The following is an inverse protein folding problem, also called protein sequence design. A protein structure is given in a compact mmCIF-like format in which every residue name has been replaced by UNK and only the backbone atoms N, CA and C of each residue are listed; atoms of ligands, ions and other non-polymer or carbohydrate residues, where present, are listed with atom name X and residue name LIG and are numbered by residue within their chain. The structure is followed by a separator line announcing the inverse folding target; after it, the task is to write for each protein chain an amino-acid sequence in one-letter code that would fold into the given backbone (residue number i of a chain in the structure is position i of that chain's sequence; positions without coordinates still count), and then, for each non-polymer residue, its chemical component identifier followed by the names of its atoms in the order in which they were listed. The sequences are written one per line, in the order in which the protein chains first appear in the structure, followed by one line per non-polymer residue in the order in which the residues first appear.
data_IF_210256729110
#
_entry.id   IF_210256729110
#
_cell.length_a   1.000
_cell.length_b   1.000
_cell.length_c   1.000
_cell.angle_alpha   90.00
_cell.angle_beta   90.00
_cell.angle_gamma   90.00
#
_symmetry.space_group_name_H-M   'P 1'
#
loop_
_entity.id
_entity.type
_entity.pdbx_description
1 polymer ?
#
# COMPACT_ATOMS: atom_id res chain seq x y z
N UNK A 1 38.36 -17.45 -18.47
CA UNK A 1 38.26 -18.04 -17.06
C UNK A 1 37.60 -16.90 -16.23
N UNK A 2 38.04 -15.20 -16.62
CA UNK A 2 37.24 -14.57 -15.93
C UNK A 2 35.71 -14.04 -16.26
N UNK A 3 35.37 -14.71 -17.24
CA UNK A 3 34.16 -14.39 -17.73
C UNK A 3 32.82 -15.87 -16.95
N UNK A 4 33.88 -16.56 -17.04
CA UNK A 4 33.02 -17.91 -16.13
C UNK A 4 32.95 -17.74 -14.40
N UNK A 5 33.58 -17.03 -14.00
CA UNK A 5 33.49 -16.24 -12.29
C UNK A 5 32.31 -15.37 -12.53
N UNK A 6 32.14 -14.80 -13.45
CA UNK A 6 30.75 -13.55 -13.07
C UNK A 6 30.13 -13.94 -13.64
N UNK A 7 29.46 -15.14 -14.09
CA UNK A 7 28.36 -16.37 -14.66
C UNK A 7 28.02 -17.29 -13.30
N UNK A 8 28.97 -17.58 -12.47
CA UNK A 8 28.64 -18.13 -11.28
C UNK A 8 28.43 -16.88 -10.26
N UNK A 9 28.66 -15.91 -10.24
CA UNK A 9 28.39 -14.98 -8.95
C UNK A 9 26.79 -14.34 -9.74
N UNK A 10 26.18 -14.40 -10.99
CA UNK A 10 25.00 -13.84 -11.02
C UNK A 10 23.81 -15.17 -11.18
N UNK A 11 24.34 -16.52 -10.82
CA UNK A 11 23.77 -17.55 -10.54
C UNK A 11 23.59 -17.76 -8.71
N UNK A 12 24.13 -17.46 -7.98
CA UNK A 12 24.09 -17.35 -6.79
C UNK A 12 22.25 -17.19 -6.85
N UNK A 13 21.43 -17.87 -6.04
CA UNK A 13 20.08 -17.67 -5.73
C UNK A 13 20.65 -16.53 -4.60
N UNK A 14 19.70 -15.32 -4.94
CA UNK A 14 19.61 -14.70 -3.96
C UNK A 14 18.83 -15.44 -2.69
N UNK A 15 19.81 -15.77 -1.70
CA UNK A 15 19.45 -15.94 -0.30
C UNK A 15 18.37 -15.25 0.55
N UNK A 16 16.96 -15.37 -0.03
CA UNK A 16 15.90 -14.40 0.40
C UNK A 16 15.79 -15.34 1.58
N UNK A 17 16.70 -14.31 3.01
CA UNK A 17 16.55 -15.08 4.49
C UNK A 17 14.74 -14.83 5.07
N UNK A 18 14.75 -16.01 4.90
CA UNK A 18 13.12 -15.72 5.18
C UNK A 18 13.58 -16.30 6.91
N UNK A 19 12.62 -15.61 7.36
CA UNK A 19 12.52 -15.61 9.10
C UNK A 19 11.01 -15.36 9.74
N UNK A 20 11.02 -16.09 10.64
CA UNK A 20 9.91 -16.71 11.64
C UNK A 20 9.18 -15.53 12.10
N UNK A 21 8.10 -15.01 11.90
CA UNK A 21 7.40 -14.54 12.81
C UNK A 21 6.10 -14.72 13.55
N UNK A 22 5.52 -13.98 14.66
CA UNK A 22 4.58 -14.32 15.02
C UNK A 22 3.46 -14.67 14.44
N UNK A 23 2.22 -15.19 14.04
CA UNK A 23 1.30 -14.81 13.66
C UNK A 23 -0.61 -15.11 14.42
N UNK A 24 -0.49 -14.35 14.77
CA UNK A 24 -1.50 -14.25 16.06
C UNK A 24 -2.52 -12.82 15.97
N UNK A 25 -4.17 -12.88 16.21
CA UNK A 25 -4.86 -12.18 16.85
C UNK A 25 -5.57 -12.66 18.05
N UNK A 26 -5.58 -10.92 18.51
CA UNK A 26 -5.94 -10.95 19.72
C UNK A 26 -6.69 -9.77 20.04
N UNK A 27 -7.52 -9.86 21.05
CA UNK A 27 -8.51 -8.45 21.53
C UNK A 27 -7.47 -8.25 22.92
N UNK A 28 -7.62 -7.33 23.69
CA UNK A 28 -6.73 -6.51 24.72
C UNK A 28 -7.28 -5.41 25.53
N UNK A 29 -7.16 -5.84 26.88
CA UNK A 29 -8.35 -4.80 27.16
C UNK A 29 -7.58 -4.22 28.46
N UNK A 30 -5.97 -4.30 28.83
CA UNK A 30 -5.17 -3.50 28.74
C UNK A 30 -3.31 -3.34 28.68
N UNK A 31 -2.50 -2.80 28.75
CA UNK A 31 -1.40 -3.02 28.42
C UNK A 31 -0.54 -4.13 29.46
N UNK A 32 0.56 -4.45 28.95
CA UNK A 32 1.31 -4.90 27.44
C UNK A 32 -0.38 -6.14 26.92
N UNK A 33 0.19 -5.13 25.65
CA UNK A 33 -1.10 -6.14 24.53
C UNK A 33 0.20 -7.50 24.04
N UNK A 34 -0.56 -8.24 24.45
CA UNK A 34 0.81 -9.16 23.03
C UNK A 34 -0.38 -10.85 22.72
N UNK A 35 -0.04 -10.73 22.05
CA UNK A 35 -0.48 -12.73 21.07
C UNK A 35 1.19 -12.87 20.78
N UNK A 36 1.14 -14.89 21.08
CA UNK A 36 2.17 -15.45 20.69
C UNK A 36 2.06 -17.05 19.77
N UNK A 37 0.89 -17.15 19.54
CA UNK A 37 0.13 -18.07 19.33
C UNK A 37 0.26 -18.54 17.70
N UNK A 38 0.85 -19.14 16.91
CA UNK A 38 0.93 -19.33 15.71
C UNK A 38 2.23 -18.82 15.24
N UNK A 39 2.75 -19.21 13.74
CA UNK A 39 4.13 -18.52 13.49
C UNK A 39 3.79 -18.70 11.93
N UNK A 40 4.57 -17.65 11.07
CA UNK A 40 4.79 -17.58 9.62
C UNK A 40 6.15 -17.04 8.89
N UNK A 41 6.45 -17.59 8.18
CA UNK A 41 7.62 -17.36 7.38
C UNK A 41 7.78 -16.39 5.85
N UNK A 42 8.12 -15.38 6.05
CA UNK A 42 8.52 -13.95 4.93
C UNK A 42 9.72 -13.49 5.60
N UNK A 43 9.88 -12.40 4.35
CA UNK A 43 10.98 -11.59 4.52
C UNK A 43 11.25 -10.65 5.92
N UNK A 44 9.82 -10.16 6.10
CA UNK A 44 9.68 -9.03 7.31
C UNK A 44 8.59 -9.75 7.99
N UNK A 45 8.23 -9.40 9.32
CA UNK A 45 7.48 -9.60 10.01
C UNK A 45 6.34 -8.26 10.26
N UNK A 46 5.30 -8.69 11.13
CA UNK A 46 4.51 -6.79 11.07
C UNK A 46 3.79 -7.45 12.71
N UNK A 47 3.61 -6.04 13.38
CA UNK A 47 2.48 -6.40 14.67
C UNK A 47 1.72 -4.75 14.27
N UNK A 48 0.46 -4.83 14.58
CA UNK A 48 -0.92 -3.80 14.55
C UNK A 48 -1.53 -3.68 15.76
N UNK A 49 -1.50 -2.75 16.31
CA UNK A 49 -2.34 -2.14 17.04
C UNK A 49 -3.50 -1.32 16.76
N UNK A 50 -4.87 -2.15 16.60
CA UNK A 50 -5.76 -1.24 16.31
C UNK A 50 -7.32 -0.64 17.54
N UNK A 51 -7.23 0.29 17.77
CA UNK A 51 -8.39 0.67 18.59
C UNK A 51 -9.77 -0.65 17.69
N UNK A 52 -10.55 -0.64 18.70
CA UNK A 52 -11.86 -1.67 18.33
C UNK A 52 -13.19 -0.38 19.16
N UNK A 53 -14.41 -0.96 18.76
CA UNK A 53 -15.61 0.23 18.85
C UNK A 53 -15.52 0.25 20.43
N UNK A 54 -15.07 -0.76 21.29
CA UNK A 54 -15.32 0.09 22.59
C UNK A 54 -14.29 0.35 23.20
N UNK A 55 -14.33 1.65 23.47
CA UNK A 55 -13.34 2.65 24.22
C UNK A 55 -12.11 1.91 25.01
N UNK A 56 -10.83 2.15 24.89
CA UNK A 56 -9.76 0.96 25.53
C UNK A 56 -9.39 0.21 25.21
N UNK A 57 -10.28 -0.73 24.09
CA UNK A 57 -10.05 -1.91 23.78
C UNK A 57 -9.34 -1.68 22.24
N UNK A 58 -8.20 -2.90 22.22
CA UNK A 58 -7.73 -3.08 21.31
C UNK A 58 -7.64 -4.13 21.29
N UNK A 59 -7.33 -3.86 19.18
CA UNK A 59 -7.13 -5.49 18.54
C UNK A 59 -5.65 -5.52 18.21
N UNK A 60 -5.16 -6.66 18.70
CA UNK A 60 -3.70 -6.61 18.16
C UNK A 60 -3.57 -7.86 17.21
N UNK A 61 -2.74 -7.66 15.84
CA UNK A 61 -2.48 -8.67 14.93
C UNK A 61 -1.28 -8.56 14.55
N UNK A 62 -0.67 -9.70 14.33
CA UNK A 62 0.65 -9.90 14.14
C UNK A 62 1.15 -11.06 12.74
N UNK A 63 1.96 -10.77 12.17
CA UNK A 63 1.52 -11.58 10.85
C UNK A 63 3.40 -11.55 10.52
N UNK A 64 2.80 -11.62 8.94
CA UNK A 64 4.09 -11.85 8.29
C UNK A 64 3.76 -10.67 6.77
N UNK A 65 4.76 -10.43 6.19
CA UNK A 65 5.12 -9.32 5.20
C UNK A 65 5.93 -9.43 4.28
N UNK A 66 5.47 -9.11 2.90
CA UNK A 66 6.57 -9.07 2.04
C UNK A 66 6.31 -8.28 1.25
N UNK A 67 7.51 -7.88 0.62
CA UNK A 67 7.96 -6.03 0.04
C UNK A 67 6.93 -5.03 0.48
N UNK A 68 7.29 -4.69 1.87
CA UNK A 68 6.20 -3.85 2.74
C UNK A 68 6.21 -2.63 1.99
N UNK A 69 5.13 -1.86 2.14
CA UNK A 69 5.25 -0.51 1.39
C UNK A 69 6.08 0.73 2.51
N UNK A 70 6.22 0.22 3.66
CA UNK A 70 6.78 1.54 4.74
C UNK A 70 8.53 1.26 3.77
N UNK A 71 9.53 2.55 3.60
CA UNK A 71 10.17 2.79 3.53
C UNK A 71 11.43 2.21 4.62
N UNK A 72 10.65 2.20 5.86
CA UNK A 72 11.70 2.16 6.95
C UNK A 72 11.18 0.41 8.17
N UNK A 73 11.58 -0.32 8.40
CA UNK A 73 11.55 -1.13 9.86
C UNK A 73 11.53 -0.36 10.88
N UNK A 74 9.97 -0.19 11.11
CA UNK A 74 9.93 1.05 12.56
C UNK A 74 8.64 0.72 13.27
N UNK A 75 8.43 0.92 14.43
CA UNK A 75 7.20 1.37 14.75
C UNK A 75 6.77 2.48 14.55
N UNK A 76 4.94 2.72 14.01
CA UNK A 76 4.76 4.12 13.78
C UNK A 76 3.08 4.21 13.86
N UNK A 77 2.45 5.44 14.18
CA UNK A 77 0.84 5.21 13.84
C UNK A 77 0.86 4.78 12.23
N UNK A 78 -0.15 4.35 12.05
CA UNK A 78 -0.77 4.08 10.75
C UNK A 78 -1.64 4.94 10.53
N UNK A 79 -2.11 6.35 10.02
CA UNK A 79 -2.93 6.74 9.70
C UNK A 79 -3.78 7.55 11.02
N UNK A 80 -3.81 7.12 12.13
CA UNK A 80 -4.78 7.44 13.16
C UNK A 80 -3.95 7.19 14.29
N UNK A 81 -4.33 8.38 15.33
CA UNK A 81 -3.34 8.74 16.32
C UNK A 81 -3.77 7.25 17.77
N UNK A 82 -4.55 6.47 17.18
CA UNK A 82 -4.58 5.05 18.02
C UNK A 82 -4.33 4.14 17.33
N UNK A 83 -4.07 4.19 15.86
CA UNK A 83 -3.41 2.63 15.22
C UNK A 83 -1.99 2.98 15.15
N UNK A 84 -1.63 1.46 15.66
CA UNK A 84 -0.16 1.69 15.32
C UNK A 84 0.47 0.43 14.78
N UNK A 85 1.10 0.66 13.86
CA UNK A 85 1.87 -0.74 13.08
C UNK A 85 3.73 -0.58 13.14
N UNK A 86 4.13 -1.67 13.31
CA UNK A 86 5.68 -2.05 13.11
C UNK A 86 5.92 -2.92 11.93
N UNK A 87 6.99 -2.53 11.42
CA UNK A 87 7.66 -3.83 10.47
C UNK A 87 9.16 -3.83 11.30
N UNK A 88 9.41 -4.80 10.81
CA UNK A 88 10.87 -5.54 11.58
C UNK A 88 11.14 -6.34 10.85
N UNK A 89 12.73 -6.48 11.16
CA UNK A 89 13.57 -7.79 10.63
C UNK A 89 14.22 -8.37 11.73
N UNK A 90 14.23 -9.65 11.59
CA UNK A 90 14.51 -10.50 12.75
C UNK A 90 13.71 -11.81 13.10
N UNK A 91 14.37 -12.84 13.25
CA UNK A 91 13.27 -13.69 14.09
C UNK A 91 12.73 -13.39 15.26
N UNK A 92 11.78 -13.64 14.96
CA UNK A 92 10.65 -13.41 16.03
C UNK A 92 10.35 -11.89 16.39
N UNK A 93 10.89 -10.88 15.81
CA UNK A 93 11.15 -9.25 16.06
C UNK A 93 9.48 -8.68 16.23
N UNK A 94 8.64 -9.54 15.73
CA UNK A 94 7.13 -8.97 15.80
C UNK A 94 6.81 -9.41 17.48
N UNK A 95 7.73 -9.59 18.42
CA UNK A 95 6.84 -9.89 19.84
C UNK A 95 6.62 -9.01 20.63
N UNK A 96 6.97 -7.48 20.41
CA UNK A 96 6.46 -6.48 20.95
C UNK A 96 5.88 -4.88 19.90
N UNK A 97 5.37 -3.98 20.64
CA UNK A 97 5.33 -2.43 20.07
C UNK A 97 6.61 -1.58 20.43
N UNK A 98 7.79 -1.96 19.70
CA UNK A 98 8.53 -1.00 20.29
C UNK A 98 8.37 0.46 19.87
N UNK A 99 7.88 0.99 19.98
CA UNK A 99 7.56 2.51 19.73
C UNK A 99 8.91 3.90 20.31
N UNK A 100 9.94 3.70 19.11
CA UNK A 100 11.13 4.35 19.39
C UNK A 100 10.83 5.75 19.53
N UNK A 101 11.15 6.77 21.10
CA UNK A 101 11.17 7.94 20.97
C UNK A 101 11.64 8.93 20.32
N UNK A 102 12.38 8.53 19.41
CA UNK A 102 13.16 9.20 18.95
C UNK A 102 12.54 10.18 16.96
N UNK A 103 11.91 8.67 16.73
CA UNK A 103 10.73 9.51 16.05
C UNK A 103 9.60 10.27 15.97
N UNK A 104 9.64 10.29 17.42
CA UNK A 104 8.00 11.17 17.74
C UNK A 104 8.82 12.92 17.51
N UNK A 105 10.12 12.77 17.86
CA UNK A 105 10.81 14.31 17.78
C UNK A 105 11.02 15.27 16.34
N UNK A 106 10.65 14.33 15.25
CA UNK A 106 10.89 15.34 13.73
C UNK A 106 9.77 15.58 13.07
N UNK A 107 8.48 15.31 13.99
CA UNK A 107 6.88 15.56 13.62
C UNK A 107 6.40 17.00 14.04
N UNK A 108 6.52 17.46 12.54
CA UNK A 108 5.88 18.50 12.99
C UNK A 108 4.15 18.46 13.43
N UNK A 109 3.91 19.40 14.41
CA UNK A 109 2.44 19.00 14.73
C UNK A 109 1.94 20.55 13.64
N UNK A 110 0.80 19.86 12.26
CA UNK A 110 0.44 20.75 11.70
C UNK A 110 -1.18 20.83 12.30
N UNK A 111 -2.12 22.20 11.76
CA UNK A 111 -3.34 22.08 12.08
C UNK A 111 -3.83 22.04 10.52
N UNK A 112 -5.00 20.90 10.64
CA UNK A 112 -5.57 20.56 9.07
C UNK A 112 -7.03 20.89 9.33
N UNK A 113 -7.65 21.17 8.28
CA UNK A 113 -9.35 21.35 8.24
C UNK A 113 -9.75 19.96 8.58
N UNK A 114 -10.38 19.40 9.18
CA UNK A 114 -11.39 18.22 9.29
C UNK A 114 -12.94 18.50 9.31
N UNK A 115 -13.53 17.55 8.41
CA UNK A 115 -14.76 17.47 7.64
C UNK A 115 -15.15 16.55 7.29
N UNK A 116 -16.12 15.87 7.70
CA UNK A 116 -16.95 15.05 6.69
C UNK A 116 -17.21 15.02 5.28
N UNK A 117 -17.54 13.64 4.79
CA UNK A 117 -18.50 13.25 4.01
C UNK A 117 -20.09 14.00 3.87
N UNK A 118 -20.40 14.10 4.72
CA UNK A 118 -22.00 14.48 4.98
C UNK A 118 -22.08 16.24 5.35
N UNK A 119 -20.62 16.99 6.00
CA UNK A 119 -20.81 17.81 5.84
C UNK A 119 -19.11 18.65 5.70
N UNK A 120 -18.94 18.66 4.31
CA UNK A 120 -17.95 18.98 3.74
C UNK A 120 -17.24 20.81 3.77
N UNK A 121 -18.36 21.39 4.24
CA UNK A 121 -18.05 23.08 4.36
C UNK A 121 -18.05 23.27 5.90
N UNK A 122 -17.85 22.51 6.92
CA UNK A 122 -17.19 22.20 8.09
C UNK A 122 -16.31 23.36 8.76
N UNK A 123 -16.37 23.79 10.02
CA UNK A 123 -15.20 24.49 10.45
C UNK A 123 -14.32 23.61 11.45
N UNK A 124 -14.41 22.66 11.53
CA UNK A 124 -14.09 21.90 12.44
C UNK A 124 -12.32 21.87 12.23
N UNK A 125 -11.60 21.38 12.73
CA UNK A 125 -10.34 21.52 12.65
C UNK A 125 -9.56 20.23 13.48
N UNK A 126 -8.06 19.80 13.21
CA UNK A 126 -7.80 18.61 14.13
C UNK A 126 -5.68 19.29 14.08
N UNK A 127 -5.34 18.37 14.72
CA UNK A 127 -3.60 18.40 14.83
C UNK A 127 -3.15 17.12 14.72
N UNK A 128 -2.31 16.83 13.60
CA UNK A 128 -1.36 15.57 13.30
C UNK A 128 -0.29 15.62 12.58
N UNK A 129 0.08 15.07 12.42
CA UNK A 129 1.78 15.01 11.57
C UNK A 129 1.52 15.78 9.86
N UNK A 130 0.05 15.16 9.04
CA UNK A 130 0.30 15.32 7.73
C UNK A 130 -1.26 15.76 7.87
N UNK A 131 -1.89 16.95 6.63
CA UNK A 131 -3.27 16.83 6.55
C UNK A 131 -4.00 16.03 5.13
N UNK A 132 -4.93 15.33 5.09
CA UNK A 132 -5.84 15.24 3.50
C UNK A 132 -6.79 15.72 3.57
N UNK A 133 -7.23 15.56 2.10
CA UNK A 133 -8.41 15.42 1.52
C UNK A 133 -8.84 15.05 0.74
N UNK A 134 -10.29 14.00 0.65
CA UNK A 134 -10.94 13.45 -0.90
C UNK A 134 -11.75 14.54 -1.32
N UNK A 135 -11.45 15.23 -2.22
CA UNK A 135 -10.94 16.21 -3.20
C UNK A 135 -12.80 16.20 -4.10
N UNK A 136 -12.99 15.08 -4.10
CA UNK A 136 -14.15 14.25 -4.64
C UNK A 136 -15.54 14.05 -3.49
N UNK A 137 -15.35 13.93 -2.52
CA UNK A 137 -16.33 14.30 -1.56
C UNK A 137 -16.23 15.63 -0.66
N UNK A 138 -14.95 16.21 -0.89
CA UNK A 138 -14.51 17.27 0.48
C UNK A 138 -14.25 16.91 1.65
N UNK A 139 -14.12 15.52 2.45
CA UNK A 139 -13.98 14.72 3.43
C UNK A 139 -12.11 15.38 3.40
N UNK A 140 -11.81 15.92 4.96
CA UNK A 140 -11.07 16.29 5.46
C UNK A 140 -10.36 16.19 6.49
N UNK A 141 -9.12 15.79 7.21
CA UNK A 141 -8.90 15.37 8.19
C UNK A 141 -7.29 15.38 8.75
N UNK A 142 -6.64 14.70 9.66
CA UNK A 142 -5.62 14.61 10.17
C UNK A 142 -5.01 13.42 9.86
N UNK A 143 -3.66 13.31 9.22
CA UNK A 143 -2.96 11.98 9.52
C UNK A 143 -2.01 12.19 10.51
N UNK A 144 -1.79 11.08 11.19
CA UNK A 144 -0.85 10.33 12.26
C UNK A 144 0.53 9.43 11.55
N UNK A 145 1.80 9.62 12.12
CA UNK A 145 3.05 8.33 11.60
C UNK A 145 3.28 9.44 10.52
N UNK A 146 4.28 8.52 9.33
CA UNK A 146 4.63 9.04 8.33
C UNK A 146 3.11 9.44 7.34
N UNK A 147 3.69 10.22 6.46
CA UNK A 147 2.40 10.18 5.36
C UNK A 147 2.40 9.05 4.42
N UNK A 148 1.10 9.06 3.92
CA UNK A 148 0.66 7.91 2.98
C UNK A 148 -0.25 7.76 2.28
N UNK A 149 -0.03 7.82 0.92
CA UNK A 149 -1.55 7.45 -0.20
C UNK A 149 -1.29 5.96 -0.08
N UNK A 150 -2.36 5.22 -0.90
CA UNK A 150 -2.52 4.50 -1.48
C UNK A 150 -1.95 3.70 -2.85
N UNK A 151 -0.95 2.99 -2.63
CA UNK A 151 0.15 2.02 -3.86
C UNK A 151 1.66 3.05 -3.81
N UNK A 152 1.91 4.32 -2.67
CA UNK A 152 2.97 4.89 -2.58
C UNK A 152 3.73 4.14 -1.16
N UNK A 153 4.93 4.19 -1.62
CA UNK A 153 5.60 3.76 -0.48
C UNK A 153 5.33 5.30 0.81
N UNK A 154 5.12 4.53 1.65
CA UNK A 154 4.84 5.17 3.27
C UNK A 154 5.71 5.77 3.83
N UNK A 155 6.32 7.12 4.06
CA UNK A 155 7.19 7.61 4.72
C UNK A 155 7.62 8.84 4.48
N UNK A 156 8.37 9.76 5.10
CA UNK A 156 8.86 11.49 4.60
C UNK A 156 9.15 11.66 3.71
N UNK A 157 9.51 11.01 2.87
CA UNK A 157 9.93 10.70 1.19
C UNK A 157 8.93 11.24 0.71
N UNK A 158 7.95 10.98 0.66
CA UNK A 158 6.86 11.95 -0.16
C UNK A 158 6.65 13.01 -0.16
N UNK A 159 7.17 13.68 0.94
CA UNK A 159 7.59 15.32 1.07
C UNK A 159 8.46 15.78 0.41
N UNK A 160 9.89 15.02 0.11
CA UNK A 160 10.93 15.43 -0.10
C UNK A 160 10.75 16.70 -1.04
N UNK A 161 10.40 16.75 -2.28
CA UNK A 161 9.82 17.21 -3.46
C UNK A 161 9.30 18.49 -3.68
N UNK A 162 8.00 18.32 -2.65
CA UNK A 162 6.82 18.60 -2.85
C UNK A 162 5.70 19.24 -1.32
N UNK A 163 5.23 19.91 -1.05
CA UNK A 163 4.38 20.01 -0.01
C UNK A 163 2.70 19.40 -0.20
N UNK A 164 2.51 19.25 -1.22
CA UNK A 164 1.36 18.25 -1.82
C UNK A 164 1.49 17.62 -2.88
N UNK A 165 0.52 16.14 -2.09
CA UNK A 165 0.50 15.18 -3.46
C UNK A 165 -0.76 14.83 -3.41
N UNK A 166 -1.09 14.44 -4.98
CA UNK A 166 -2.57 14.01 -5.24
C UNK A 166 -2.24 12.85 -6.42
N UNK A 167 -3.33 11.94 -5.75
CA UNK A 167 -3.76 10.59 -6.70
C UNK A 167 -5.39 11.08 -7.19
N UNK A 168 -5.45 10.15 -8.38
CA UNK A 168 -6.79 9.95 -8.71
C UNK A 168 -7.02 8.47 -8.76
N UNK A 169 -7.70 7.73 -8.33
CA UNK A 169 -8.26 6.35 -8.29
C UNK A 169 -9.37 5.97 -9.11
N UNK A 170 -9.36 5.08 -9.64
CA UNK A 170 -10.88 4.58 -10.19
C UNK A 170 -11.16 3.16 -10.42
N UNK A 171 -11.67 2.46 -9.32
CA UNK A 171 -11.65 1.29 -9.31
C UNK A 171 -13.15 0.81 -8.92
N UNK A 172 -13.15 -0.21 -9.68
CA UNK A 172 -14.96 -1.44 -9.46
C UNK A 172 -15.22 -0.21 -10.42
N UNK A 173 -16.99 -0.10 -10.05
CA UNK A 173 -17.73 0.71 -10.39
C UNK A 173 -18.34 2.05 -9.86
N UNK A 174 -17.39 2.37 -9.25
CA UNK A 174 -17.63 3.59 -8.04
C UNK A 174 -16.93 4.46 -8.96
N UNK A 175 -17.36 5.97 -8.40
CA UNK A 175 -16.69 7.14 -8.90
C UNK A 175 -15.58 7.48 -8.72
N UNK A 176 -14.47 7.78 -9.93
CA UNK A 176 -13.11 8.08 -9.49
C UNK A 176 -12.77 8.75 -8.12
N UNK A 177 -11.69 8.67 -7.12
CA UNK A 177 -11.67 9.37 -6.37
C UNK A 177 -10.40 10.27 -6.13
N UNK A 178 -10.34 11.36 -5.76
CA UNK A 178 -8.95 11.80 -5.85
C UNK A 178 -8.32 12.36 -4.61
N UNK A 179 -7.09 11.86 -4.08
CA UNK A 179 -6.99 11.28 -2.58
C UNK A 179 -5.70 12.85 -2.86
N UNK A 180 -5.41 13.57 -1.95
CA UNK A 180 -4.93 14.71 -1.96
C UNK A 180 -4.47 14.46 -0.41
N UNK A 181 -2.76 14.56 -0.28
CA UNK A 181 -1.75 15.15 1.13
C UNK A 181 -1.25 16.20 1.33
N UNK A 182 -1.09 16.55 2.53
CA UNK A 182 -0.24 17.79 2.41
C UNK A 182 0.65 18.07 3.84
N UNK A 183 1.49 18.72 3.97
CA UNK A 183 2.31 18.79 5.30
C UNK A 183 2.35 20.53 5.46
N UNK A 184 1.77 21.12 4.87
CA UNK A 184 1.74 23.29 5.85
C UNK A 184 0.49 23.06 6.59
N UNK A 185 0.33 23.86 7.46
CA UNK A 185 -0.80 24.60 7.99
C UNK A 185 -1.92 24.77 6.88
N UNK A 186 -3.10 24.29 7.01
CA UNK A 186 -4.47 24.46 6.65
C UNK A 186 -4.89 23.94 4.76
N UNK A 187 -3.47 23.00 4.40
CA UNK A 187 -3.22 23.00 3.61
C UNK A 187 -4.06 22.10 2.59
N UNK A 188 -5.05 21.48 3.40
CA UNK A 188 -6.57 21.00 3.46
C UNK A 188 -7.61 21.54 2.76
N UNK A 189 -8.01 22.88 2.76
CA UNK A 189 -8.46 23.88 2.54
C UNK A 189 -9.12 23.60 1.07
N UNK A 190 -10.26 23.28 0.45
CA UNK A 190 -10.65 23.23 -0.23
C UNK A 190 -11.18 24.76 -1.14
N UNK A 191 -10.14 24.97 -2.09
CA UNK A 191 -10.54 25.88 -2.67
C UNK A 191 -11.61 26.09 -3.89
N UNK A 192 -13.40 26.56 -3.51
CA UNK A 192 -14.71 26.38 -4.90
C UNK A 192 -13.81 26.36 -5.76
N UNK A 193 -12.91 27.19 -6.45
CA UNK A 193 -12.06 27.10 -7.63
C UNK A 193 -11.91 25.89 -8.70
N UNK A 194 -11.93 24.53 -7.66
CA UNK A 194 -11.21 23.41 -7.76
C UNK A 194 -12.51 22.21 -8.13
N UNK A 195 -13.37 22.43 -7.42
CA UNK A 195 -14.86 21.52 -7.31
C UNK A 195 -15.41 21.66 -8.58
N UNK A 196 -14.95 22.45 -9.46
CA UNK A 196 -15.54 22.06 -11.24
C UNK A 196 -15.10 21.64 -11.83
N UNK A 197 -13.64 21.20 -11.81
CA UNK A 197 -12.79 20.83 -12.59
C UNK A 197 -12.61 19.24 -11.86
N UNK A 198 -13.14 18.35 -12.59
CA UNK A 198 -12.39 16.83 -12.34
C UNK A 198 -11.31 16.49 -12.76
N UNK A 199 -10.13 17.61 -12.46
CA UNK A 199 -9.07 17.28 -12.80
C UNK A 199 -7.94 16.14 -12.41
N UNK A 200 -7.83 15.02 -13.06
CA UNK A 200 -8.02 14.26 -12.94
C UNK A 200 -6.13 14.55 -12.60
N UNK A 201 -5.69 13.68 -11.43
CA UNK A 201 -4.44 14.20 -11.18
C UNK A 201 -3.23 13.94 -12.34
N UNK A 202 -3.12 14.07 -13.15
CA UNK A 202 -2.24 13.92 -14.86
C UNK A 202 -1.65 14.64 -14.87
N UNK A 203 -0.09 14.16 -14.12
CA UNK A 203 0.83 14.55 -14.64
C UNK A 203 1.27 14.11 -16.19
N UNK A 204 1.34 15.72 -17.11
CA UNK A 204 1.45 15.21 -18.34
C UNK A 204 2.62 14.58 -19.29
N UNK A 205 3.65 14.38 -18.26
CA UNK A 205 4.86 13.96 -19.08
C UNK A 205 4.51 12.19 -18.75
N UNK A 206 3.72 11.52 -18.29
CA UNK A 206 3.79 10.24 -18.11
C UNK A 206 2.71 9.61 -18.70
N UNK A 207 3.38 8.37 -19.52
CA UNK A 207 2.07 7.67 -20.23
C UNK A 207 1.40 7.23 -19.24
N UNK A 208 -0.26 7.11 -20.17
CA UNK A 208 -1.30 6.35 -19.96
C UNK A 208 -1.57 5.05 -20.42
N UNK A 209 -1.10 4.50 -19.26
CA UNK A 209 -1.74 3.13 -19.48
C UNK A 209 -3.45 2.37 -19.51
N UNK A 210 -3.84 1.82 -20.19
CA UNK A 210 -5.29 1.14 -20.35
C UNK A 210 -4.89 -0.13 -19.30
N UNK A 211 -6.28 0.01 -18.59
CA UNK A 211 -5.88 -1.42 -17.42
C UNK A 211 -7.05 -1.48 -17.28
N UNK A 212 -7.40 -2.91 -16.35
CA UNK A 212 -8.50 -3.13 -16.24
C UNK A 212 -9.08 -2.71 -14.78
N UNK A 213 -10.51 -2.43 -14.89
CA UNK A 213 -11.32 -1.63 -13.62
C UNK A 213 -12.33 -2.35 -13.63
N UNK A 214 -12.55 -3.08 -12.58
CA UNK A 214 -13.17 -4.10 -11.73
C UNK A 214 -13.36 -4.74 -10.32
N UNK A 215 -14.53 -5.01 -9.47
CA UNK A 215 -14.57 -5.32 -8.29
C UNK A 215 -15.41 -6.44 -8.59
N UNK A 216 -14.78 -7.54 -8.01
CA UNK A 216 -14.83 -9.17 -7.85
C UNK A 216 -15.13 -9.34 -6.16
N UNK A 217 -16.30 -9.93 -5.97
CA UNK A 217 -16.54 -10.79 -4.58
C UNK A 217 -16.75 -12.40 -5.00
N UNK A 218 -15.92 -13.12 -4.18
CA UNK A 218 -16.45 -14.66 -4.51
C UNK A 218 -17.84 -15.31 -4.38
N UNK A 219 -18.77 -14.52 -3.65
CA UNK A 219 -20.38 -14.63 -3.81
C UNK A 219 -20.74 -14.29 -5.40
N UNK A 220 -20.49 -13.50 -6.14
CA UNK A 220 -21.17 -13.22 -7.46
C UNK A 220 -20.49 -14.01 -8.46
N UNK A 221 -20.99 -14.96 -8.99
CA UNK A 221 -20.23 -16.21 -10.11
C UNK A 221 -21.10 -15.03 -11.49
N UNK A 222 -21.98 -14.40 -11.32
CA UNK A 222 -22.24 -13.35 -12.69
C UNK A 222 -21.61 -12.33 -13.15
N UNK A 223 -19.95 -12.03 -12.14
CA UNK A 223 -19.95 -10.55 -12.38
C UNK A 223 -18.64 -10.64 -12.57
N UNK A 224 -17.85 -11.98 -12.74
CA UNK A 224 -16.49 -12.36 -13.64
C UNK A 224 -16.60 -12.26 -14.82
N UNK A 225 -17.93 -12.54 -15.81
CA UNK A 225 -17.24 -12.19 -17.23
C UNK A 225 -17.38 -10.50 -17.85
N UNK A 226 -18.08 -10.03 -16.90
CA UNK A 226 -18.29 -8.77 -17.16
C UNK A 226 -16.88 -7.90 -16.49
N UNK A 227 -16.31 -7.95 -15.52
CA UNK A 227 -15.34 -7.13 -14.80
C UNK A 227 -14.00 -7.38 -16.17
N UNK A 228 -14.13 -8.00 -17.17
CA UNK A 228 -13.07 -8.08 -18.28
C UNK A 228 -13.25 -7.34 -19.58
N UNK A 229 -14.52 -6.82 -18.87
CA UNK A 229 -14.62 -5.31 -20.19
C UNK A 229 -14.38 -4.21 -19.31
N UNK A 230 -14.61 -3.56 -18.42
CA UNK A 230 -14.65 -2.29 -18.17
C UNK A 230 -13.04 -1.91 -18.03
N UNK A 231 -12.43 -0.61 -18.47
CA UNK A 231 -11.60 -0.19 -19.12
C UNK A 231 -11.38 1.01 -18.40
N UNK A 232 -10.20 1.59 -17.80
CA UNK A 232 -9.85 2.74 -17.35
C UNK A 232 -8.47 3.19 -17.69
N UNK A 233 -7.82 4.71 -17.98
CA UNK A 233 -6.94 5.06 -18.17
C UNK A 233 -5.70 5.48 -17.05
N UNK A 234 -4.88 5.11 -16.58
CA UNK A 234 -4.01 5.91 -16.14
C UNK A 234 -2.62 5.76 -16.03
N UNK A 235 -2.02 6.46 -15.59
CA UNK A 235 0.00 6.35 -15.00
C UNK A 235 -0.02 4.89 -14.98
N UNK A 236 -0.55 4.25 -13.77
CA UNK A 236 -0.41 3.20 -13.46
C UNK A 236 -1.59 2.10 -13.11
N UNK A 237 -1.17 1.11 -13.22
CA UNK A 237 -2.40 -0.42 -13.08
C UNK A 237 -2.42 -0.81 -11.92
N UNK A 238 -3.50 -1.13 -10.89
CA UNK A 238 -3.79 -1.72 -9.86
C UNK A 238 -4.55 -2.67 -9.81
N UNK A 239 -4.06 -3.33 -9.05
CA UNK A 239 -4.53 -4.78 -8.78
C UNK A 239 -4.66 -5.05 -7.08
N UNK A 240 -5.49 -4.87 -5.77
CA UNK A 240 -5.81 -5.79 -4.84
C UNK A 240 -6.73 -7.00 -4.44
N UNK A 241 -6.12 -7.48 -3.42
CA UNK A 241 -6.92 -8.21 -3.09
C UNK A 241 -6.99 -8.43 -1.54
N UNK A 242 -7.93 -9.23 -1.37
CA UNK A 242 -8.41 -8.90 0.13
C UNK A 242 -9.21 -11.00 0.43
N UNK A 243 -8.63 -11.44 1.12
CA UNK A 243 -8.99 -13.10 1.26
C UNK A 243 -8.96 -13.30 2.95
N UNK A 244 -10.77 -13.39 3.13
CA UNK A 244 -10.51 -13.90 4.61
C UNK A 244 -10.64 -15.73 4.35
N UNK A 245 -10.19 -16.31 5.24
CA UNK A 245 -10.33 -17.48 5.91
C UNK A 245 -11.46 -17.95 6.28
N UNK A 246 -11.79 -18.03 6.31
CA UNK A 246 -13.07 -19.00 7.70
C UNK A 246 -12.91 -20.53 8.28
N UNK A 247 -12.93 -20.52 9.62
CA UNK A 247 -12.93 -21.87 10.03
C UNK A 247 -13.72 -22.77 9.96
N UNK A 248 -13.40 -23.83 9.08
CA UNK A 248 -14.10 -24.63 8.82
C UNK A 248 -15.37 -24.53 7.11
N UNK A 249 -15.02 -23.15 6.73
CA UNK A 249 -15.51 -22.48 5.51
C UNK A 249 -14.87 -22.53 4.24
N UNK A 250 -15.44 -21.89 3.35
CA UNK A 250 -14.64 -21.53 2.08
C UNK A 250 -14.04 -20.29 1.96
N UNK A 251 -12.96 -19.62 1.58
CA UNK A 251 -12.96 -18.57 1.88
C UNK A 251 -13.50 -17.70 0.76
N UNK A 252 -13.12 -16.36 1.40
CA UNK A 252 -14.01 -14.91 1.23
C UNK A 252 -12.72 -14.44 0.41
N UNK A 253 -12.77 -14.33 -1.06
CA UNK A 253 -12.12 -13.27 -1.78
C UNK A 253 -12.61 -12.09 -2.56
N UNK A 254 -12.17 -11.07 -2.35
CA UNK A 254 -12.49 -9.49 -2.94
C UNK A 254 -11.11 -9.43 -3.69
N UNK A 255 -11.50 -9.01 -4.73
CA UNK A 255 -10.52 -8.34 -5.91
C UNK A 255 -10.96 -7.60 -6.73
N UNK A 256 -10.16 -6.19 -6.31
CA UNK A 256 -10.28 -4.66 -6.85
C UNK A 256 -9.63 -4.61 -8.26
N UNK A 257 -9.48 -4.34 -9.45
CA UNK A 257 -8.66 -3.96 -10.32
C UNK A 257 -9.03 -2.17 -10.34
N UNK A 258 -7.93 -1.28 -11.09
CA UNK A 258 -8.16 0.34 -11.36
C UNK A 258 -6.98 0.38 -12.16
N UNK A 259 -7.34 1.63 -12.39
CA UNK A 259 -5.90 2.97 -12.05
C UNK A 259 -6.00 3.71 -11.66
N UNK A 260 -4.92 4.40 -11.28
CA UNK A 260 -4.09 5.28 -10.63
C UNK A 260 -3.37 6.32 -11.46
N UNK A 261 -3.52 7.44 -11.42
CA UNK A 261 -3.28 8.99 -12.00
C UNK A 261 -2.60 9.48 -10.40
N UNK A 262 -1.17 10.31 -10.75
CA UNK A 262 -0.31 10.99 -9.91
C UNK A 262 -0.19 11.84 -10.65
N UNK A 263 0.16 13.19 -9.42
CA UNK A 263 0.76 14.38 -9.45
C UNK A 263 2.19 14.17 -9.67
N UNK A 264 2.60 12.89 -9.11
CA UNK A 264 3.66 12.73 -9.02
C UNK A 264 4.59 11.40 -8.93
N UNK A 265 5.36 10.88 -9.23
CA UNK A 265 5.67 9.56 -9.96
C UNK A 265 6.78 8.95 -9.11
N UNK A 266 7.37 9.13 -8.50
CA UNK A 266 8.87 9.01 -8.05
C UNK A 266 8.98 7.99 -6.73
N UNK A 267 7.94 8.17 -6.61
CA UNK A 267 7.50 7.62 -4.79
C UNK A 267 6.31 6.15 -4.87
N UNK A 268 6.58 6.01 -5.96
CA UNK A 268 4.98 4.49 -6.75
C UNK A 268 6.09 3.11 -6.02
N UNK A 269 4.94 2.33 -5.47
CA UNK A 269 5.64 1.03 -4.99
C UNK A 269 5.09 0.19 -6.48
N UNK A 270 6.26 -0.41 -6.71
CA UNK A 270 5.79 -1.05 -7.95
C UNK A 270 6.25 -2.60 -7.59
N UNK A 271 5.10 -3.42 -8.20
CA UNK A 271 5.26 -4.91 -7.71
C UNK A 271 3.61 -5.12 -6.53
N UNK A 272 4.04 -6.05 -6.20
CA UNK A 272 3.34 -6.02 -5.13
C UNK A 272 3.70 -6.63 -3.56
N UNK A 273 3.00 -5.79 -2.86
CA UNK A 273 2.75 -6.08 -1.35
C UNK A 273 2.01 -7.03 -0.64
N UNK A 274 2.62 -7.64 0.16
CA UNK A 274 1.54 -8.73 0.64
C UNK A 274 1.55 -9.02 2.13
N UNK A 275 0.76 -8.65 2.72
CA UNK A 275 0.76 -8.95 4.27
C UNK A 275 -0.49 -10.22 4.37
N UNK A 276 -0.03 -10.79 5.55
CA UNK A 276 -1.00 -12.21 5.82
C UNK A 276 -0.76 -12.85 7.42
N UNK A 277 -1.55 -12.95 7.89
CA UNK A 277 -2.16 -13.71 9.26
C UNK A 277 -2.18 -15.09 9.01
N UNK A 278 -1.71 -15.97 9.20
CA UNK A 278 -1.35 -17.61 9.26
C UNK A 278 -2.74 -18.06 9.33
N UNK A 279 -3.88 -18.36 8.37
CA UNK A 279 -4.92 -19.24 8.57
C UNK A 279 -6.34 -18.29 9.03
N UNK A 280 -5.87 -16.95 8.91
CA UNK A 280 -7.31 -16.34 8.96
C UNK A 280 -7.54 -15.08 8.07
N UNK A 281 -6.15 -14.35 7.17
CA UNK A 281 -6.33 -13.29 5.93
C UNK A 281 -5.53 -13.18 5.00
N UNK A 282 -5.46 -12.70 4.06
CA UNK A 282 -4.31 -12.15 3.12
C UNK A 282 -4.67 -11.15 1.95
N UNK A 283 -3.97 -10.20 2.60
CA UNK A 283 -3.64 -8.55 1.59
C UNK A 283 -2.99 -8.29 0.93
N UNK A 284 -3.09 -8.24 -0.38
CA UNK A 284 -2.82 -8.15 -1.36
C UNK A 284 -2.44 -6.44 -2.23
N UNK A 285 -1.70 -5.92 -2.18
CA UNK A 285 -2.23 -5.16 -2.76
C UNK A 285 -0.58 -4.63 -4.16
N UNK A 286 -0.84 -4.21 -5.60
CA UNK A 286 -0.29 -4.21 -6.72
C UNK A 286 -0.10 -2.83 -7.04
N UNK A 287 0.92 -1.98 -7.76
CA UNK A 287 0.75 -1.64 -9.17
C UNK A 287 1.65 -1.56 -9.96
N UNK A 288 1.38 -1.44 -11.49
CA UNK A 288 2.44 -1.60 -12.49
C UNK A 288 2.51 -0.70 -13.38
N UNK A 289 3.28 -0.61 -14.10
CA UNK A 289 3.59 0.13 -15.79
C UNK A 289 3.90 -0.06 -16.79
N UNK A 290 4.11 -1.44 -16.37
CA UNK A 290 5.17 -2.24 -18.18
C UNK A 290 3.89 -2.27 -18.99
N UNK A 291 2.67 -2.55 -19.09
CA UNK A 291 2.29 -2.86 -20.46
C UNK A 291 0.80 -2.69 -19.84
N UNK A 292 -0.42 -2.30 -21.03
CA UNK A 292 -1.41 -2.54 -21.27
C UNK A 292 -1.98 -3.56 -20.56
N UNK A 293 -2.85 -3.47 -19.35
CA UNK A 293 -3.94 -4.54 -18.70
C UNK A 293 -3.30 -4.89 -18.29
N UNK A 294 -1.98 -4.91 -17.29
CA UNK A 294 -0.60 -5.61 -16.67
C UNK A 294 -1.57 -5.42 -15.23
N UNK A 295 -2.99 -5.51 -14.80
CA UNK A 295 -3.53 -5.38 -13.52
C UNK A 295 -4.53 -6.66 -13.64
N UNK A 296 -4.33 -7.18 -14.81
CA UNK A 296 -5.36 -8.49 -14.70
C UNK A 296 -5.38 -9.45 -13.74
N UNK A 297 -3.87 -9.60 -13.09
CA UNK A 297 -4.11 -11.11 -11.58
C UNK A 297 -2.63 -10.44 -11.19
N UNK A 298 -2.94 -11.01 -10.29
CA UNK A 298 -1.10 -10.79 -9.14
C UNK A 298 -0.16 -11.23 -9.72
N UNK A 299 0.02 -12.16 -10.45
CA UNK A 299 1.14 -12.90 -11.10
C UNK A 299 1.67 -11.39 -12.24
N UNK A 300 0.43 -10.89 -13.10
CA UNK A 300 0.76 -10.39 -14.01
C UNK A 300 1.34 -8.66 -13.69
N UNK A 301 0.60 -8.63 -12.59
CA UNK A 301 0.49 -7.43 -11.64
C UNK A 301 2.15 -6.93 -10.71
N UNK A 302 2.99 -8.41 -10.52
CA UNK A 302 4.02 -8.41 -9.91
C UNK A 302 4.95 -8.55 -10.79
N UNK A 303 5.16 -9.08 -12.21
CA UNK A 303 6.42 -8.91 -12.84
C UNK A 303 6.93 -7.42 -13.38
N UNK A 304 8.04 -7.23 -12.83
CA UNK A 304 8.67 -6.73 -13.25
C UNK A 304 9.87 -6.80 -14.53
N UNK A 305 9.07 -6.77 -15.63
CA UNK A 305 10.40 -7.20 -16.96
C UNK A 305 11.54 -6.45 -17.31
N UNK A 306 12.33 -5.94 -15.72
CA UNK A 306 13.89 -6.11 -15.81
C UNK A 306 14.65 -7.02 -15.73
N UNK A 307 13.59 -7.95 -15.28
CA UNK A 307 14.79 -9.62 -14.97
C UNK A 307 14.49 -10.38 -16.37
N UNK A 308 13.67 -9.99 -17.52
CA UNK A 308 13.15 -10.49 -18.22
C UNK A 308 14.44 -10.27 -19.43
N UNK A 309 14.75 -9.05 -19.50
CA UNK A 309 15.36 -8.16 -20.74
C UNK A 309 16.79 -8.51 -20.33
N UNK A 310 16.94 -8.90 -19.18
CA UNK A 310 18.92 -9.44 -18.45
C UNK A 310 18.47 -10.72 -18.85
N UNK A 311 17.98 -11.92 -18.32
CA UNK A 311 17.67 -12.57 -18.87
C UNK A 311 17.99 -13.15 -20.87
N UNK A 312 17.29 -12.64 -21.27
CA UNK A 312 17.56 -12.59 -22.71
C UNK A 312 19.31 -11.76 -23.33
N UNK A 313 19.50 -10.83 -22.76
CA UNK A 313 20.59 -10.23 -23.29
C UNK A 313 21.74 -11.33 -22.56
N UNK A 314 22.01 -12.04 -21.33
CA UNK A 314 22.39 -12.98 -21.23
C UNK A 314 22.51 -13.93 -22.27
N UNK A 315 21.50 -14.69 -22.71
CA UNK A 315 21.27 -15.52 -23.70
C UNK A 315 22.03 -15.56 -24.84
N UNK A 316 21.36 -14.11 -25.55
CA UNK A 316 21.82 -13.30 -26.74
C UNK A 316 23.40 -13.58 -26.65
N UNK A 317 23.86 -13.44 -25.31
CA UNK A 317 25.34 -13.24 -24.87
C UNK A 317 26.28 -14.47 -25.23
N UNK A 318 25.82 -15.19 -24.71
CA UNK A 318 25.59 -16.71 -24.64
C UNK A 318 25.75 -17.39 -26.04
N UNK A 319 25.11 -16.88 -26.73
CA UNK A 319 24.50 -17.61 -28.24
C UNK A 319 25.83 -17.35 -29.02
N UNK A 320 26.40 -15.55 -28.99
CA UNK A 320 26.99 -15.17 -29.86
C UNK A 320 28.78 -15.60 -29.63
N UNK A 321 28.37 -15.70 -28.24
CA UNK A 321 30.11 -16.08 -28.00
C UNK A 321 30.93 -17.31 -28.25
N UNK A 322 29.62 -18.52 -28.57
CA UNK A 322 29.68 -19.85 -29.22
C UNK A 322 30.42 -20.31 -30.28
N UNK A 323 30.02 -19.02 -31.59
CA UNK A 323 30.10 -19.24 -32.93
C UNK A 323 31.39 -18.64 -32.86
#
# INVERSE_FOLDING_TARGET
MWLMLVMLLGLLPSTSYTQMCYSCSGICHSEPCNCQTGQCAAEHCFIERKPTETRGVYRITKGCVESPSRTQANCDYDHFADHLQCICHGKFCNDHIFLLSHNLQYRKNLTCRKCSERDPDCSETCQGHWCHEDSTTGASGCGYGPPSLPFFFKGPELFFHTSKLCITMSRGSGVPRRHCICNRNYCNQVRQAYRNTQTTSVMPDLPLRQCFNCELTTQDSAVTASCKQNRCRGHYCTFARHQHILPGGQPITSEKQGCLNVSHSDQIHLGCSKKWLQGAYVEESCACNNSDLCNRDSFTASSNYQHFYLAISLLVFYYYHKI
#
